data_IF_048724567950
#
_entry.id   IF_048724567950
#
_cell.length_a   1.000
_cell.length_b   1.000
_cell.length_c   1.000
_cell.angle_alpha   90.00
_cell.angle_beta   90.00
_cell.angle_gamma   90.00
#
_symmetry.space_group_name_H-M   'P 1'
#
loop_
_entity.id
_entity.type
_entity.pdbx_description
1 polymer ?
#
# COMPACT_ATOMS: atom_id res chain seq x y z
N UNK A 1 -13.67 2.26 -12.40
CA UNK A 1 -12.58 3.07 -12.46
C UNK A 1 -11.60 3.00 -10.75
N UNK A 2 -10.66 3.07 -11.28
CA UNK A 2 -9.96 2.77 -9.79
C UNK A 2 -10.17 4.15 -9.44
N UNK A 3 -10.22 4.37 -7.84
CA UNK A 3 -10.67 5.17 -6.64
C UNK A 3 -9.20 5.09 -5.99
N UNK A 4 -7.93 4.40 -5.44
CA UNK A 4 -6.99 4.40 -5.62
C UNK A 4 -6.36 3.71 -5.88
N UNK A 5 -4.82 4.48 -5.72
CA UNK A 5 -3.76 3.84 -6.77
C UNK A 5 -2.37 4.08 -5.52
N UNK A 6 -2.21 2.44 -5.08
CA UNK A 6 -1.13 1.90 -4.47
C UNK A 6 -0.09 1.61 -4.97
N UNK A 7 1.24 2.05 -4.48
CA UNK A 7 2.57 1.51 -4.78
C UNK A 7 3.02 0.90 -3.50
N UNK A 8 3.26 -0.56 -3.82
CA UNK A 8 4.03 -1.17 -2.45
C UNK A 8 5.83 -1.81 -3.26
N UNK A 9 6.83 -1.30 -2.43
CA UNK A 9 7.98 -1.08 -2.95
C UNK A 9 8.36 -2.10 -1.83
N UNK A 10 9.10 -3.43 -2.57
CA UNK A 10 9.85 -4.50 -1.93
C UNK A 10 11.06 -4.63 -2.56
N UNK A 11 11.67 -5.77 -1.57
CA UNK A 11 12.89 -5.70 -1.95
C UNK A 11 13.34 -7.90 -1.87
N UNK A 12 12.92 -7.81 -3.98
CA UNK A 12 13.23 -9.39 -4.35
C UNK A 12 11.96 -10.02 -3.51
N UNK A 13 12.65 -11.51 -3.27
CA UNK A 13 11.49 -12.42 -2.73
C UNK A 13 11.56 -12.53 -1.17
N UNK A 14 11.93 -11.39 -0.09
CA UNK A 14 12.33 -11.81 1.09
C UNK A 14 11.23 -11.91 1.25
N UNK A 15 11.31 -12.83 2.85
CA UNK A 15 9.74 -13.02 3.45
C UNK A 15 9.42 -11.76 3.99
N UNK A 16 9.68 -10.63 4.49
CA UNK A 16 8.53 -9.22 4.71
C UNK A 16 8.26 -8.89 3.38
N UNK A 17 8.78 -8.88 2.43
CA UNK A 17 8.29 -8.38 1.11
C UNK A 17 6.83 -9.26 0.29
N UNK A 18 7.33 -10.66 0.83
CA UNK A 18 6.02 -12.27 -0.03
C UNK A 18 4.86 -11.21 1.49
N UNK A 19 4.98 -11.05 2.70
CA UNK A 19 4.12 -10.75 3.49
C UNK A 19 3.67 -9.50 3.33
N UNK A 20 3.88 -8.82 2.70
CA UNK A 20 3.24 -6.82 2.49
C UNK A 20 2.20 -7.24 1.18
N UNK A 21 3.18 -8.08 0.12
CA UNK A 21 2.35 -8.38 -1.12
C UNK A 21 0.44 -8.67 -0.46
N UNK A 22 1.04 -9.94 -0.10
CA UNK A 22 -0.35 -10.34 0.53
C UNK A 22 -1.35 -9.72 0.98
N UNK A 23 -0.42 -9.25 1.83
CA UNK A 23 -1.52 -8.29 3.38
C UNK A 23 -2.45 -7.58 2.73
N UNK A 24 -1.70 -6.57 1.33
CA UNK A 24 -1.98 -5.42 1.03
C UNK A 24 -3.24 -5.84 -0.32
N UNK A 25 -3.07 -7.40 -0.72
CA UNK A 25 -4.03 -7.49 -1.99
C UNK A 25 -5.02 -8.24 -0.64
N UNK A 26 -5.20 -8.38 0.49
CA UNK A 26 -6.25 -9.02 1.44
C UNK A 26 -7.13 -7.58 1.41
N UNK A 27 -6.16 -6.66 2.31
CA UNK A 27 -6.74 -5.08 2.59
C UNK A 27 -7.52 -4.65 1.72
N UNK A 28 -6.88 -4.64 0.34
CA UNK A 28 -7.51 -4.30 -1.02
C UNK A 28 -9.24 -4.41 -1.23
N UNK A 29 -8.89 -6.05 -1.02
CA UNK A 29 -10.13 -6.99 -1.42
C UNK A 29 -11.07 -6.59 -0.58
N UNK A 30 -10.84 -6.18 0.75
CA UNK A 30 -12.06 -6.56 1.86
C UNK A 30 -12.15 -5.04 2.42
N UNK A 31 -11.43 -4.31 1.97
CA UNK A 31 -11.68 -2.85 2.38
C UNK A 31 -11.60 -1.75 1.60
N UNK A 32 -11.28 -1.87 0.12
CA UNK A 32 -11.51 -1.49 -0.76
C UNK A 32 -12.37 -1.60 -1.76
N UNK A 33 -13.11 -2.68 -1.78
CA UNK A 33 -14.63 -2.44 -2.81
C UNK A 33 -14.52 -2.52 -4.05
N UNK A 34 -12.70 -3.30 -4.64
CA UNK A 34 -12.47 -3.75 -5.73
C UNK A 34 -12.03 -2.24 -6.64
N UNK A 35 -12.43 -1.27 -5.96
CA UNK A 35 -11.66 0.21 -6.40
C UNK A 35 -10.81 0.95 -6.32
N UNK A 36 -9.41 0.21 -6.66
CA UNK A 36 -7.97 0.44 -6.28
C UNK A 36 -7.54 -0.64 -7.67
N UNK A 37 -5.93 -0.35 -7.36
CA UNK A 37 -5.28 -0.87 -8.44
C UNK A 37 -3.45 -0.66 -7.81
N UNK A 38 -2.96 -1.62 -7.64
CA UNK A 38 -1.99 -2.04 -7.29
C UNK A 38 -0.63 -2.49 -7.96
N UNK A 39 0.32 -1.64 -7.66
CA UNK A 39 1.59 -1.78 -8.71
C UNK A 39 2.91 -2.17 -7.55
N UNK A 40 3.24 -3.56 -7.65
CA UNK A 40 4.68 -3.88 -6.74
C UNK A 40 5.47 -3.09 -7.76
N UNK A 41 6.67 -2.87 -6.96
CA UNK A 41 7.95 -2.28 -7.42
C UNK A 41 8.98 -2.95 -6.94
N UNK A 42 9.50 -4.08 -7.29
CA UNK A 42 10.88 -4.11 -6.43
C UNK A 42 12.14 -3.17 -6.96
N UNK A 43 12.83 -3.01 -5.70
CA UNK A 43 13.84 -2.02 -5.58
C UNK A 43 15.03 -2.54 -6.23
N UNK A 44 15.14 -3.48 -6.27
CA UNK A 44 16.26 -4.33 -6.76
C UNK A 44 16.20 -4.21 -8.79
N UNK A 45 15.28 -4.27 -8.83
CA UNK A 45 15.07 -3.94 -10.29
C UNK A 45 14.55 -2.23 -10.82
N UNK A 46 14.04 -1.76 -10.23
CA UNK A 46 13.97 -0.81 -10.50
C UNK A 46 14.40 0.57 -9.78
N UNK A 47 15.54 0.64 -8.99
CA UNK A 47 15.86 1.73 -8.34
C UNK A 47 16.04 2.64 -8.17
N UNK A 48 15.68 3.34 -9.69
CA UNK A 48 15.69 4.28 -9.74
C UNK A 48 14.39 5.16 -9.21
N UNK A 49 12.80 4.20 -9.40
CA UNK A 49 12.06 4.17 -8.99
C UNK A 49 12.04 4.98 -7.48
N UNK A 50 12.65 3.89 -6.99
CA UNK A 50 12.81 3.97 -4.95
C UNK A 50 13.54 5.11 -4.53
N UNK A 51 14.73 5.47 -5.49
CA UNK A 51 15.23 6.83 -5.19
C UNK A 51 14.54 8.23 -5.57
N UNK A 52 13.24 8.49 -6.69
CA UNK A 52 12.59 9.19 -6.74
C UNK A 52 11.45 9.35 -5.49
N UNK A 53 11.14 8.00 -5.41
CA UNK A 53 9.68 8.45 -4.45
C UNK A 53 10.71 8.49 -2.82
N UNK A 54 12.07 8.63 -2.72
CA UNK A 54 12.45 8.32 -1.51
C UNK A 54 12.39 7.42 -0.38
N UNK A 55 12.46 6.51 -1.35
CA UNK A 55 12.00 4.88 -0.33
C UNK A 55 13.49 4.33 0.10
N UNK A 56 13.54 4.95 1.14
CA UNK A 56 14.50 4.32 1.64
C UNK A 56 14.84 2.87 2.90
N UNK A 57 13.46 2.53 3.17
CA UNK A 57 13.59 1.04 3.69
C UNK A 57 12.28 0.44 2.93
N UNK A 58 12.34 -0.94 3.00
CA UNK A 58 11.04 -1.74 2.32
C UNK A 58 10.79 -2.87 3.50
N UNK A 59 9.07 -3.60 3.56
CA UNK A 59 8.57 -3.13 2.07
C UNK A 59 7.92 -1.49 3.10
N UNK A 60 7.52 -0.80 1.62
CA UNK A 60 7.18 0.90 2.26
C UNK A 60 5.94 0.81 1.07
N UNK A 61 4.38 1.36 1.59
CA UNK A 61 3.50 1.42 0.44
C UNK A 61 3.12 2.97 0.56
N UNK A 62 2.75 3.33 -0.76
CA UNK A 62 2.60 4.61 -0.76
C UNK A 62 1.34 4.61 -1.63
N UNK A 63 0.37 5.64 -0.74
CA UNK A 63 -0.83 5.91 -1.80
C UNK A 63 -0.86 7.10 -2.67
N UNK A 64 -0.84 7.08 -3.81
CA UNK A 64 -0.55 8.16 -5.02
C UNK A 64 -1.71 8.82 -4.86
N UNK A 65 -3.17 7.99 -5.19
CA UNK A 65 -4.12 8.45 -5.38
C UNK A 65 -5.18 7.85 -4.27
N UNK A 66 -6.00 8.62 -3.75
CA UNK A 66 -6.13 9.87 -4.12
C UNK A 66 -5.70 10.87 -2.68
N UNK A 67 -5.47 11.94 -2.91
CA UNK A 67 -4.38 12.78 -2.22
C UNK A 67 -5.07 12.88 -0.96
N UNK A 68 -3.95 13.06 0.13
CA UNK A 68 -2.61 13.10 0.21
C UNK A 68 -2.28 12.34 -0.54
N UNK A 69 -0.69 12.11 -0.93
CA UNK A 69 -0.06 11.17 -0.75
C UNK A 69 0.29 10.98 0.58
N UNK A 70 0.05 9.47 1.12
CA UNK A 70 0.61 9.06 2.52
C UNK A 70 1.72 7.88 2.01
N UNK A 71 2.44 7.17 3.15
CA UNK A 71 3.36 6.21 2.81
C UNK A 71 3.24 5.40 4.29
N UNK A 72 3.43 4.31 4.37
CA UNK A 72 3.44 3.28 5.26
C UNK A 72 4.73 2.35 5.51
N UNK A 73 5.03 2.25 6.36
CA UNK A 73 6.73 1.29 6.48
C UNK A 73 6.46 -0.15 7.39
N UNK A 74 6.53 -1.78 6.76
CA UNK A 74 6.15 -2.34 7.86
C UNK A 74 5.92 -3.45 6.72
N UNK A 75 5.39 -4.72 7.08
CA UNK A 75 4.86 -5.91 6.34
C UNK A 75 3.20 -5.80 6.09
N UNK A 76 2.81 -4.96 6.57
CA UNK A 76 1.01 -4.49 6.42
C UNK A 76 0.40 -5.14 6.97
N UNK A 77 0.53 -5.89 8.50
CA UNK A 77 -0.04 -6.96 8.86
C UNK A 77 -1.16 -6.32 9.71
N UNK A 78 -0.79 -5.12 10.08
CA UNK A 78 -2.00 -4.60 11.04
C UNK A 78 -2.99 -3.81 9.84
N UNK A 79 -4.24 -4.35 10.06
CA UNK A 79 -5.15 -3.87 9.04
C UNK A 79 -5.44 -2.28 9.27
N UNK A 80 -5.77 -2.23 10.79
CA UNK A 80 -6.22 -0.72 10.85
C UNK A 80 -5.13 0.31 10.42
N UNK A 81 -3.85 -0.31 10.96
CA UNK A 81 -2.91 0.78 10.85
C UNK A 81 -2.51 1.16 9.60
N UNK A 82 -2.57 0.48 8.54
CA UNK A 82 -2.78 0.55 7.10
C UNK A 82 -3.63 1.61 6.99
N UNK A 83 -4.48 1.31 6.94
CA UNK A 83 -5.82 2.22 6.28
C UNK A 83 -5.97 3.40 7.34
N UNK A 84 -5.52 3.49 8.30
CA UNK A 84 -5.03 4.76 9.42
C UNK A 84 -4.07 5.94 8.40
N UNK A 85 -3.11 4.97 8.26
CA UNK A 85 -1.69 5.35 7.47
C UNK A 85 -1.88 6.16 6.38
N UNK A 86 -3.17 5.53 5.20
CA UNK A 86 -2.85 5.91 4.34
C UNK A 86 -4.27 6.80 4.28
N UNK A 87 -4.98 7.17 5.43
CA UNK A 87 -5.69 8.09 5.32
C UNK A 87 -7.04 7.19 4.95
N UNK A 88 -7.23 6.19 4.90
CA UNK A 88 -8.63 5.23 4.30
C UNK A 88 -9.26 5.22 4.96
N UNK A 89 -10.85 5.58 4.56
CA UNK A 89 -11.49 4.91 5.81
C UNK A 89 -12.32 3.76 5.34
N UNK A 90 -12.73 2.82 6.26
CA UNK A 90 -13.49 1.61 5.80
C UNK A 90 -15.24 2.09 5.32
N UNK A 91 -15.32 1.21 4.67
CA UNK A 91 -16.68 1.79 4.16
C UNK A 91 -17.74 1.65 5.03
N UNK A 92 -17.82 0.56 6.09
CA UNK A 92 -18.60 0.63 6.87
C UNK A 92 -18.38 1.54 8.23
N UNK A 93 -17.71 2.61 8.17
CA UNK A 93 -17.63 3.70 8.79
C UNK A 93 -18.21 5.06 8.16
N UNK A 94 -18.71 5.08 7.05
CA UNK A 94 -19.17 6.01 6.22
C UNK A 94 -20.59 6.10 7.05
N UNK A 95 -21.27 5.31 7.22
CA UNK A 95 -22.79 5.16 7.37
C UNK A 95 -23.10 5.65 8.87
N UNK A 96 -22.45 5.79 9.83
CA UNK A 96 -22.76 5.75 11.01
C UNK A 96 -22.55 7.06 11.21
N UNK A 97 -23.20 7.50 11.07
CA UNK A 97 -23.67 8.75 11.33
C UNK A 97 -24.20 9.11 11.78
#
# INVERSE_FOLDING_TARGET
MDKYLLRLYITGNSLRSQQAIANIYRICREELNNQYAVEIIDVLEQPQRAEQEKVMVTPTLIKQLPPPLQRIIGDMSNTQRVLLGLDILPTELDFER
#
